data_IF_509595664000
#
_entry.id   IF_509595664000
#
_cell.length_a   1.000
_cell.length_b   1.000
_cell.length_c   1.000
_cell.angle_alpha   90.00
_cell.angle_beta   90.00
_cell.angle_gamma   90.00
#
_symmetry.space_group_name_H-M   'P 1'
#
loop_
_entity.id
_entity.type
_entity.pdbx_description
1 polymer ?
#
# COMPACT_ATOMS: atom_id res chain seq x y z
N UNK A 1 -11.93 5.77 -31.53
CA UNK A 1 -11.91 5.89 -30.21
C UNK A 1 -10.34 5.60 -30.09
N UNK A 2 -9.19 7.01 -29.76
CA UNK A 2 -8.23 6.79 -29.25
C UNK A 2 -8.45 6.31 -28.18
N UNK A 3 -7.02 5.50 -28.14
CA UNK A 3 -7.10 4.24 -26.37
C UNK A 3 -6.27 5.76 -25.84
N UNK A 4 -6.55 5.16 -24.05
CA UNK A 4 -6.21 5.81 -23.00
C UNK A 4 -5.03 5.89 -22.53
N UNK A 5 -3.72 6.04 -23.28
CA UNK A 5 -2.24 5.59 -23.68
C UNK A 5 -1.97 6.12 -22.03
N UNK A 6 -2.11 7.43 -21.64
CA UNK A 6 -1.91 7.76 -20.47
C UNK A 6 -2.05 6.82 -18.91
N UNK A 7 -3.85 6.86 -19.15
CA UNK A 7 -4.50 5.99 -17.98
C UNK A 7 -3.43 4.69 -18.10
N UNK A 8 -3.41 3.94 -19.26
CA UNK A 8 -2.71 2.71 -19.25
C UNK A 8 -1.68 2.75 -18.62
N UNK A 9 -0.46 3.72 -19.01
CA UNK A 9 0.35 3.57 -17.87
C UNK A 9 0.41 3.89 -16.57
N UNK A 10 -0.51 4.71 -16.50
CA UNK A 10 -0.63 4.69 -14.74
C UNK A 10 -1.22 3.41 -13.91
N UNK A 11 -1.85 2.82 -14.55
CA UNK A 11 -2.14 1.42 -14.12
C UNK A 11 -1.45 0.67 -14.10
N UNK A 12 -0.11 -0.03 -15.02
CA UNK A 12 0.90 0.02 -15.28
C UNK A 12 1.57 0.02 -13.94
N UNK A 13 2.08 1.50 -13.43
CA UNK A 13 2.54 2.09 -12.32
C UNK A 13 2.08 1.12 -11.07
N UNK A 14 0.41 1.54 -10.77
CA UNK A 14 -0.25 1.12 -9.89
C UNK A 14 -0.23 -0.83 -9.85
N UNK A 15 0.10 -0.88 -10.94
CA UNK A 15 0.24 -2.67 -11.01
C UNK A 15 1.27 -3.35 -10.18
N UNK A 16 2.14 -2.33 -10.47
CA UNK A 16 4.25 -2.28 -9.71
C UNK A 16 4.07 -2.15 -8.58
N UNK A 17 3.10 -0.98 -7.82
CA UNK A 17 3.17 -0.64 -6.68
C UNK A 17 2.20 -1.80 -5.88
N UNK A 18 1.61 -2.12 -6.19
CA UNK A 18 1.11 -3.71 -5.76
C UNK A 18 2.22 -5.27 -5.50
N UNK A 19 2.61 -5.15 -6.90
CA UNK A 19 3.99 -5.92 -6.62
C UNK A 19 4.74 -5.80 -5.40
N UNK A 20 5.24 -4.27 -5.70
CA UNK A 20 6.26 -4.25 -4.53
C UNK A 20 6.20 -4.34 -3.11
N UNK A 21 4.81 -3.45 -3.17
CA UNK A 21 4.39 -4.41 -1.34
C UNK A 21 4.30 -5.16 -1.20
N UNK A 22 3.85 -6.30 -1.47
CA UNK A 22 4.29 -7.60 -1.86
C UNK A 22 5.09 -8.35 -1.68
N UNK A 23 6.00 -7.76 -2.07
CA UNK A 23 7.68 -8.33 -2.19
C UNK A 23 8.17 -7.47 -1.05
N UNK A 24 7.74 -6.39 -0.86
CA UNK A 24 7.94 -5.96 0.36
C UNK A 24 7.67 -6.53 1.60
N UNK A 25 6.81 -6.71 2.01
CA UNK A 25 6.47 -8.23 3.11
C UNK A 25 7.26 -9.58 3.09
N UNK A 26 7.41 -9.96 1.76
CA UNK A 26 8.00 -11.07 1.51
C UNK A 26 9.48 -10.41 2.22
N UNK A 27 10.09 -9.99 1.77
CA UNK A 27 11.40 -9.36 2.49
C UNK A 27 11.57 -9.12 4.03
N UNK A 28 10.66 -8.21 4.32
CA UNK A 28 10.36 -8.18 6.12
C UNK A 28 10.19 -9.64 6.45
N UNK A 29 9.47 -10.43 6.21
CA UNK A 29 9.30 -12.06 6.84
C UNK A 29 10.63 -12.44 6.73
N UNK A 30 11.38 -12.34 5.88
CA UNK A 30 12.45 -12.99 5.61
C UNK A 30 14.06 -12.44 6.81
N UNK A 31 13.69 -10.94 7.39
CA UNK A 31 14.28 -10.36 8.05
C UNK A 31 13.70 -10.92 9.62
N UNK A 32 12.69 -10.82 9.59
CA UNK A 32 11.89 -11.43 10.84
C UNK A 32 11.62 -12.46 11.44
N UNK A 33 12.22 -13.67 10.81
CA UNK A 33 12.39 -14.89 10.38
C UNK A 33 10.91 -15.18 10.87
N UNK A 34 9.50 -14.65 10.65
CA UNK A 34 8.30 -15.30 11.45
C UNK A 34 7.63 -15.73 9.76
N UNK A 35 7.81 -17.19 9.72
CA UNK A 35 7.29 -18.39 8.59
C UNK A 35 5.57 -17.91 8.56
N UNK A 36 5.22 -18.19 7.03
CA UNK A 36 3.55 -17.53 6.93
C UNK A 36 3.24 -19.14 7.79
N UNK A 37 1.97 -19.12 8.42
CA UNK A 37 0.64 -18.08 8.11
C UNK A 37 1.28 -16.97 9.43
N UNK A 38 1.43 -17.34 10.38
CA UNK A 38 1.87 -15.80 11.09
C UNK A 38 1.81 -14.69 10.44
N UNK A 39 1.17 -13.58 11.24
CA UNK A 39 0.67 -11.89 10.70
C UNK A 39 1.18 -11.38 11.88
N UNK A 40 1.79 -12.05 13.22
CA UNK A 40 2.15 -11.07 14.50
C UNK A 40 3.44 -12.02 14.87
N UNK A 41 3.89 -10.93 16.19
CA UNK A 41 5.30 -11.25 16.37
C UNK A 41 6.34 -10.23 16.61
N UNK A 42 6.54 -9.28 15.37
CA UNK A 42 7.73 -8.52 15.27
C UNK A 42 6.82 -7.34 14.33
N UNK A 43 6.70 -6.34 14.84
CA UNK A 43 5.91 -4.46 15.07
C UNK A 43 6.29 -4.06 13.62
N UNK A 44 7.60 -4.36 12.73
CA UNK A 44 8.30 -4.50 11.52
C UNK A 44 7.11 -5.02 10.40
N UNK A 45 6.99 -6.55 11.05
CA UNK A 45 6.33 -7.23 9.98
C UNK A 45 4.67 -6.95 10.18
N UNK A 46 4.23 -6.71 11.53
CA UNK A 46 2.83 -6.05 11.58
C UNK A 46 2.59 -4.73 10.64
N UNK A 47 3.94 -3.71 10.87
CA UNK A 47 3.62 -2.49 10.04
C UNK A 47 3.20 -2.94 8.24
N UNK A 48 4.54 -3.65 7.45
CA UNK A 48 4.60 -4.19 6.38
C UNK A 48 3.66 -4.77 5.96
N UNK A 49 2.43 -5.83 7.07
CA UNK A 49 1.70 -6.41 6.46
C UNK A 49 0.44 -5.58 6.02
N UNK A 50 0.05 -4.91 7.28
CA UNK A 50 -0.98 -3.73 7.25
C UNK A 50 -0.76 -2.45 6.03
N UNK A 51 0.63 -2.19 5.61
CA UNK A 51 0.47 -1.20 4.31
C UNK A 51 -0.37 -2.18 3.19
N UNK A 52 0.40 -3.45 3.08
CA UNK A 52 0.05 -4.32 2.39
C UNK A 52 -1.66 -4.21 2.12
N UNK A 53 -1.96 -4.99 3.10
CA UNK A 53 -3.41 -5.19 2.97
C UNK A 53 -4.59 -3.91 2.80
N UNK A 54 -3.82 -2.57 3.32
CA UNK A 54 -4.63 -1.52 2.59
C UNK A 54 -4.34 -0.80 1.32
N UNK A 55 -3.85 -1.59 1.01
CA UNK A 55 -3.35 -1.16 -0.82
C UNK A 55 -4.71 -2.01 -0.86
N UNK A 56 -4.58 -3.73 -0.59
CA UNK A 56 -5.34 -4.27 -1.56
C UNK A 56 -6.67 -4.00 -1.15
N UNK A 57 -7.11 -3.58 -0.21
CA UNK A 57 -8.51 -2.93 -0.15
C UNK A 57 -8.85 -1.94 -0.69
N UNK A 58 -7.88 -1.11 -0.81
CA UNK A 58 -7.93 0.39 -2.00
C UNK A 58 -8.26 0.14 -3.31
N UNK A 59 -7.85 -1.05 -3.54
CA UNK A 59 -7.87 -1.36 -5.30
C UNK A 59 -8.71 -1.67 -6.18
N UNK A 60 -9.48 -2.09 -5.18
CA UNK A 60 -11.21 -2.38 -6.31
C UNK A 60 -11.91 -0.97 -6.18
N UNK A 61 -11.43 -0.05 -5.33
CA UNK A 61 -12.03 1.54 -5.64
C UNK A 61 -10.99 2.66 -6.53
N UNK A 62 -10.02 2.11 -6.43
CA UNK A 62 -9.14 3.39 -7.40
C UNK A 62 -9.18 2.97 -8.79
N UNK A 63 -9.07 1.72 -8.98
CA UNK A 63 -8.90 1.17 -10.57
C UNK A 63 -10.27 1.20 -11.45
N UNK A 64 -11.41 1.16 -11.01
CA UNK A 64 -12.51 1.49 -11.51
C UNK A 64 -13.15 2.78 -11.76
N UNK A 65 -12.51 3.53 -10.74
CA UNK A 65 -12.64 5.09 -10.69
C UNK A 65 -11.81 5.95 -11.83
N UNK A 66 -10.43 5.35 -11.76
CA UNK A 66 -9.28 5.61 -12.61
C UNK A 66 -9.85 5.57 -14.28
N UNK A 67 -10.07 3.97 -14.65
CA UNK A 67 -11.05 3.92 -16.15
C UNK A 67 -12.15 4.94 -16.13
N UNK A 68 -13.30 4.93 -15.44
CA UNK A 68 -14.35 6.16 -15.73
C UNK A 68 -13.94 7.04 -15.92
N UNK A 69 -12.68 7.48 -15.06
CA UNK A 69 -12.45 9.16 -15.19
C UNK A 69 -11.51 9.27 -17.11
N UNK A 70 -11.10 8.23 -17.22
CA UNK A 70 -10.69 8.10 -18.36
C UNK A 70 -10.91 8.35 -19.37
N UNK A 71 -12.49 7.94 -19.52
CA UNK A 71 -13.43 7.06 -20.53
C UNK A 71 -14.21 8.40 -20.59
N UNK A 72 -14.74 9.14 -19.77
CA UNK A 72 -16.11 10.16 -19.36
C UNK A 72 -15.21 11.86 -19.19
N UNK A 73 -13.79 11.58 -19.06
CA UNK A 73 -13.78 13.01 -17.86
C UNK A 73 -12.27 13.53 -19.25
N UNK A 74 -11.18 12.44 -19.10
CA UNK A 74 -10.07 12.79 -19.97
C UNK A 74 -8.59 11.88 -19.90
N UNK A 75 -8.16 11.15 -20.73
CA UNK A 75 -7.17 10.66 -20.23
C UNK A 75 -5.50 11.58 -19.06
N UNK A 76 -5.52 12.58 -20.12
CA UNK A 76 -4.90 13.51 -18.96
C UNK A 76 -4.99 13.28 -17.92
N UNK A 77 -6.03 14.10 -17.48
CA UNK A 77 -6.84 14.29 -15.87
C UNK A 77 -6.59 12.55 -15.36
N UNK A 78 -6.87 11.98 -15.71
CA UNK A 78 -6.83 10.81 -15.28
C UNK A 78 -5.57 10.06 -15.00
N UNK A 79 -4.93 9.86 -15.51
CA UNK A 79 -3.19 9.73 -15.14
C UNK A 79 -2.34 11.23 -14.59
N UNK A 80 -2.86 11.91 -14.42
CA UNK A 80 -2.41 12.92 -13.43
C UNK A 80 -3.11 12.92 -11.97
N UNK A 81 -4.23 12.15 -11.74
CA UNK A 81 -5.44 11.32 -10.61
C UNK A 81 -4.24 10.60 -10.20
N UNK A 82 -4.30 9.64 -11.06
CA UNK A 82 -3.51 8.10 -11.23
C UNK A 82 -1.86 8.84 -10.54
N UNK A 83 -1.56 9.25 -11.11
CA UNK A 83 0.18 9.62 -10.56
C UNK A 83 0.41 9.85 -9.37
N UNK A 84 -0.84 10.73 -9.12
CA UNK A 84 -0.75 11.57 -7.50
C UNK A 84 -0.90 10.66 -6.24
N UNK A 85 -1.91 9.98 -6.80
CA UNK A 85 -2.43 8.70 -6.17
C UNK A 85 -1.10 7.72 -5.62
N UNK A 86 -0.62 7.55 -6.43
CA UNK A 86 0.77 6.47 -6.58
C UNK A 86 1.25 6.91 -5.75
N UNK A 87 1.93 8.34 -5.84
CA UNK A 87 3.13 9.08 -5.15
C UNK A 87 2.57 9.46 -4.07
N UNK A 88 1.34 9.37 -3.35
CA UNK A 88 0.91 9.52 -2.23
C UNK A 88 0.92 8.18 -1.76
N UNK A 89 0.46 6.61 -1.96
CA UNK A 89 0.94 5.20 -1.44
C UNK A 89 2.12 5.30 -1.44
N UNK A 90 3.32 5.70 -2.21
CA UNK A 90 4.49 5.27 -2.15
C UNK A 90 5.03 6.32 -0.54
N UNK A 91 4.61 7.67 -0.59
CA UNK A 91 4.54 8.75 0.47
C UNK A 91 3.79 7.83 1.68
N UNK A 92 2.97 6.79 2.23
CA UNK A 92 1.92 6.44 3.13
C UNK A 92 2.97 5.21 3.30
N UNK A 93 3.58 4.77 2.67
CA UNK A 93 4.41 3.30 2.84
C UNK A 93 5.45 3.77 4.00
N UNK A 94 6.09 4.85 3.45
CA UNK A 94 7.22 5.40 3.96
C UNK A 94 6.69 6.45 5.52
N UNK A 95 5.93 6.94 5.75
CA UNK A 95 5.46 7.28 6.62
C UNK A 95 4.68 6.15 7.80
N UNK A 96 4.04 5.22 7.08
CA UNK A 96 3.44 4.33 8.54
C UNK A 96 4.63 3.69 8.28
N UNK A 97 5.67 3.01 7.98
CA UNK A 97 6.98 2.15 8.17
C UNK A 97 8.27 3.11 9.42
N UNK A 98 7.65 3.88 9.23
CA UNK A 98 8.44 5.09 10.28
C UNK A 98 8.21 5.27 11.79
N UNK A 99 6.74 4.66 12.21
CA UNK A 99 6.14 4.79 13.14
C UNK A 99 6.65 4.12 13.98
N UNK A 100 7.16 4.67 15.48
CA UNK A 100 7.89 4.00 16.45
C UNK A 100 6.86 2.62 17.17
N UNK A 101 7.34 1.65 17.54
CA UNK A 101 7.24 0.68 17.96
C UNK A 101 6.05 0.59 18.90
N UNK A 102 5.64 1.76 20.02
CA UNK A 102 4.70 2.03 20.80
C UNK A 102 4.10 3.02 20.44
N UNK A 103 3.72 3.90 19.29
CA UNK A 103 3.07 5.21 19.11
C UNK A 103 1.50 5.02 19.05
N UNK A 104 1.26 3.26 19.49
CA UNK A 104 -0.27 3.10 19.67
C UNK A 104 -0.92 2.19 20.64
N UNK A 105 0.76 1.69 21.53
CA UNK A 105 0.13 1.08 22.49
C UNK A 105 -0.38 1.66 23.78
N UNK A 106 -1.88 1.16 24.16
CA UNK A 106 -2.11 2.06 25.12
C UNK A 106 -1.05 1.81 26.72
N UNK A 107 -0.78 2.92 27.56
CA UNK A 107 -0.07 3.07 28.56
C UNK A 107 -0.47 2.68 29.22
N UNK A 108 -1.02 1.18 29.30
CA UNK A 108 -1.16 0.58 30.77
C UNK A 108 -0.73 -0.96 30.81
N UNK A 109 0.23 -1.32 29.46
CA UNK A 109 -0.06 -2.72 29.26
C UNK A 109 1.72 -3.53 29.84
N UNK A 110 2.42 -2.59 29.93
CA UNK A 110 3.68 -2.29 30.24
C UNK A 110 4.41 -3.04 31.68
N UNK A 111 2.88 -2.96 32.33
CA UNK A 111 3.32 -3.21 34.25
C UNK A 111 2.73 -4.77 34.93
N UNK A 112 1.98 -5.63 34.35
CA UNK A 112 1.27 -7.20 34.21
C UNK A 112 2.68 -7.91 34.23
N UNK A 113 2.99 -8.38 35.48
CA UNK A 113 3.98 -9.53 35.62
C UNK A 113 3.11 -11.10 35.03
N UNK A 114 3.85 -11.58 34.37
CA UNK A 114 3.41 -12.80 34.03
C UNK A 114 3.07 -13.86 34.98
#
# INVERSE_FOLDING_TARGET
>A
MELPVYTSLITLFIAVYYVGVALYVAVVRAKTKISAPAVTGDPLLERAIRVQMNAVETAPAILPALWIAALWMSDLWAAVFGLVWVLARVAYVRLYMAIPPHAGQPLGRSSLPS
#
